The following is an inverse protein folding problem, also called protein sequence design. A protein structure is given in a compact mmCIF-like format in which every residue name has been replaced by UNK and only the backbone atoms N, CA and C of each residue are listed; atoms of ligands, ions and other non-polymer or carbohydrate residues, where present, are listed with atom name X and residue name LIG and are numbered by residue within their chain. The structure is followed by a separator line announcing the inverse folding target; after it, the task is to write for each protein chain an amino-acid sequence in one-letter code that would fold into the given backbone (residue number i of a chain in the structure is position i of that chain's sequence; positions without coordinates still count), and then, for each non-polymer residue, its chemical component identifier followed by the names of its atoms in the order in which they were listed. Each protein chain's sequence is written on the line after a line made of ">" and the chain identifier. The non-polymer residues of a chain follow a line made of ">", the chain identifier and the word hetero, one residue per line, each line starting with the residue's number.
data_IF_777544528238
#
_entry.id   IF_777544528238
#
_cell.length_a   1.000
_cell.length_b   1.000
_cell.length_c   1.000
_cell.angle_alpha   90.00
_cell.angle_beta   90.00
_cell.angle_gamma   90.00
#
_symmetry.space_group_name_H-M   'P 1'
#
loop_
_entity.id
_entity.type
_entity.pdbx_description
1 polymer ?
#
# COMPACT_ATOMS: atom_id res chain seq x y z
N UNK A 1 -15.51 16.01 7.89
CA UNK A 1 -15.31 14.98 6.56
C UNK A 1 -15.47 13.61 7.11
N UNK A 2 -16.22 12.65 7.11
CA UNK A 2 -15.47 11.17 7.51
C UNK A 2 -14.85 10.78 6.56
N UNK A 3 -13.28 10.74 6.37
CA UNK A 3 -12.43 10.34 5.86
C UNK A 3 -12.45 8.77 5.44
N UNK A 4 -13.35 8.38 4.39
CA UNK A 4 -13.93 7.39 3.69
C UNK A 4 -12.29 6.72 3.46
N UNK A 5 -11.40 6.23 3.66
CA UNK A 5 -10.11 5.55 3.30
C UNK A 5 -10.73 4.43 2.32
N UNK A 6 -10.65 4.36 1.02
CA UNK A 6 -10.73 3.57 0.41
C UNK A 6 -9.35 2.71 0.21
N UNK A 7 -9.59 1.33 -0.51
CA UNK A 7 -8.54 0.26 -0.86
C UNK A 7 -7.67 0.95 -1.76
N UNK A 8 -8.33 1.49 -2.86
CA UNK A 8 -7.48 2.35 -4.00
C UNK A 8 -6.79 3.20 -3.50
N UNK A 9 -7.14 4.51 -2.53
CA UNK A 9 -6.28 5.31 -2.00
C UNK A 9 -5.10 4.47 -1.37
N UNK A 10 -5.00 3.68 -0.83
CA UNK A 10 -3.98 2.85 -0.02
C UNK A 10 -2.97 2.40 -1.12
N UNK A 11 -3.42 2.00 -1.99
CA UNK A 11 -2.67 1.72 -3.41
C UNK A 11 -2.12 2.62 -3.73
N UNK A 12 -2.81 3.96 -4.34
CA UNK A 12 -2.24 4.74 -4.85
C UNK A 12 -0.57 5.48 -3.48
N UNK A 13 -1.02 5.06 -2.38
CA UNK A 13 0.17 6.25 -1.35
C UNK A 13 1.52 5.00 -1.57
N UNK A 14 1.11 3.50 -1.49
CA UNK A 14 1.70 2.59 -1.70
C UNK A 14 2.75 2.55 -2.89
N UNK A 15 2.45 3.27 -3.96
CA UNK A 15 3.13 3.58 -5.61
C UNK A 15 4.08 4.83 -5.35
N UNK A 16 3.41 5.45 -4.18
CA UNK A 16 4.39 6.55 -4.42
C UNK A 16 5.88 5.81 -3.12
N UNK A 17 5.80 5.15 -2.91
CA UNK A 17 7.19 4.71 -1.63
C UNK A 17 8.04 3.86 -3.13
N UNK A 18 8.98 4.92 -3.55
CA UNK A 18 9.75 4.42 -4.22
C UNK A 18 11.25 3.23 -3.14
N UNK A 19 11.80 2.23 -3.59
CA UNK A 19 12.59 1.43 -2.87
C UNK A 19 14.04 2.79 -2.78
N UNK A 20 14.63 2.68 -1.49
CA UNK A 20 16.07 3.26 -1.40
C UNK A 20 17.25 2.59 -2.35
N UNK A 21 17.06 1.32 -2.61
CA UNK A 21 17.88 0.86 -3.35
C UNK A 21 18.28 1.22 -5.17
N UNK A 22 16.74 0.87 -5.34
CA UNK A 22 16.70 1.36 -6.79
C UNK A 22 15.26 1.73 -6.86
N UNK A 23 15.54 3.23 -6.64
CA UNK A 23 14.50 4.50 -6.79
C UNK A 23 13.40 4.44 -8.09
N UNK A 24 14.08 3.82 -9.12
CA UNK A 24 12.88 3.62 -10.19
C UNK A 24 12.19 2.48 -9.92
N UNK A 25 12.07 1.74 -8.87
CA UNK A 25 10.92 0.83 -8.43
C UNK A 25 10.24 1.17 -7.25
N UNK A 26 9.11 0.89 -7.15
CA UNK A 26 8.02 0.70 -6.39
C UNK A 26 7.96 -0.02 -5.04
N UNK A 27 7.28 -0.07 -3.92
CA UNK A 27 7.05 -1.48 -3.17
C UNK A 27 6.27 -2.18 -3.70
N UNK A 28 5.50 -1.76 -4.52
CA UNK A 28 4.51 -2.42 -5.53
C UNK A 28 4.81 -3.05 -6.71
N UNK A 29 5.74 -2.32 -7.09
CA UNK A 29 6.85 -3.04 -8.52
C UNK A 29 7.05 -4.02 -8.05
N UNK A 30 7.97 -3.84 -6.91
CA UNK A 30 9.07 -4.87 -6.16
C UNK A 30 7.90 -6.45 -6.13
N UNK A 31 6.61 -6.35 -5.74
CA UNK A 31 5.74 -7.18 -5.31
C UNK A 31 6.35 -7.94 -4.26
N UNK A 32 6.78 -6.29 -3.03
CA UNK A 32 6.86 -6.39 -1.71
C UNK A 32 5.76 -6.40 -1.51
N UNK A 33 4.58 -5.47 -1.21
CA UNK A 33 3.29 -5.16 -1.19
C UNK A 33 2.29 -6.70 -1.61
N UNK A 34 2.10 -7.80 -1.29
CA UNK A 34 1.00 -8.94 -1.31
C UNK A 34 -0.43 -8.69 -1.52
N UNK A 35 -0.80 -7.74 -0.48
CA UNK A 35 -2.25 -7.88 -0.45
C UNK A 35 -2.34 -6.84 0.57
N UNK A 36 -3.50 -5.91 0.48
CA UNK A 36 -4.09 -4.68 1.09
C UNK A 36 -5.30 -5.12 1.55
N UNK A 37 -5.77 -5.26 3.15
CA UNK A 37 -7.37 -5.38 3.29
C UNK A 37 -7.76 -4.19 4.61
N UNK A 38 -9.00 -3.72 4.21
CA UNK A 38 -9.55 -2.58 4.80
C UNK A 38 -10.67 -3.23 5.48
N UNK A 39 -10.65 -3.40 7.17
CA UNK A 39 -11.81 -4.03 7.64
C UNK A 39 -13.12 -3.25 7.95
N UNK A 40 -14.07 -3.60 8.05
CA UNK A 40 -15.27 -2.33 8.23
C UNK A 40 -15.28 -1.43 9.18
N UNK A 41 -13.93 -1.87 10.39
CA UNK A 41 -13.95 -0.88 11.48
C UNK A 41 -12.67 0.08 10.99
N UNK A 42 -12.39 0.34 9.67
CA UNK A 42 -11.71 1.28 8.86
C UNK A 42 -9.54 0.94 9.42
N UNK A 43 -9.71 -0.43 10.03
CA UNK A 43 -8.44 -0.46 10.10
C UNK A 43 -7.85 -1.21 8.76
N UNK A 44 -6.14 -0.75 8.31
CA UNK A 44 -5.84 -1.24 7.33
C UNK A 44 -4.70 -2.20 7.95
N UNK A 45 -4.71 -3.05 6.52
CA UNK A 45 -3.60 -4.41 7.23
C UNK A 45 -2.93 -4.63 5.97
N UNK A 46 -1.91 -4.41 5.55
CA UNK A 46 -1.02 -4.23 4.73
C UNK A 46 0.30 -5.85 4.38
N UNK A 47 0.18 -6.85 3.91
CA UNK A 47 0.92 -7.84 4.02
C UNK A 47 1.88 -7.65 3.26
N UNK A 48 3.13 -7.97 3.46
CA UNK A 48 4.80 -7.81 2.93
C UNK A 48 5.57 -8.83 3.01
N UNK A 49 5.90 -9.43 1.71
CA UNK A 49 6.78 -10.64 1.58
C UNK A 49 8.13 -10.27 2.32
N UNK A 50 8.94 -10.82 2.57
CA UNK A 50 10.09 -10.83 2.97
C UNK A 50 11.08 -10.94 1.55
#
# INVERSE_FOLDING_TARGET
>A
MPTTTTLADVWQVLEQVSDPEIPVLTVVDLGIVRDVRLDAEGRLEVVITP
#
